data_IF_618652993901
#
_entry.id   IF_618652993901
#
_cell.length_a   1.000
_cell.length_b   1.000
_cell.length_c   1.000
_cell.angle_alpha   90.00
_cell.angle_beta   90.00
_cell.angle_gamma   90.00
#
_symmetry.space_group_name_H-M   'P 1'
#
loop_
_entity.id
_entity.type
_entity.pdbx_description
1 polymer ?
#
# COMPACT_ATOMS: atom_id res chain seq x y z
N UNK A 1 -24.69 2.54 -6.76
CA UNK A 1 -23.61 1.93 -5.36
C UNK A 1 -24.71 1.07 -4.52
N UNK A 2 -25.59 1.67 -4.41
CA UNK A 2 -26.91 0.56 -3.39
C UNK A 2 -27.85 -0.49 -4.02
N UNK A 3 -27.60 -0.49 -5.47
CA UNK A 3 -28.48 -1.91 -5.86
C UNK A 3 -27.87 -2.90 -5.45
N UNK A 4 -28.29 -4.16 -5.20
CA UNK A 4 -27.80 -5.48 -4.84
C UNK A 4 -27.07 -6.45 -6.22
N UNK A 5 -28.49 -5.90 -7.25
CA UNK A 5 -27.60 -6.71 -8.35
C UNK A 5 -26.74 -6.25 -8.79
N UNK A 6 -26.43 -4.60 -8.91
CA UNK A 6 -25.08 -4.29 -9.62
C UNK A 6 -23.67 -4.65 -8.88
N UNK A 7 -24.76 -4.23 -7.42
CA UNK A 7 -23.17 -5.05 -6.33
C UNK A 7 -23.07 -6.26 -6.47
N UNK A 8 -23.53 -7.73 -6.69
CA UNK A 8 -23.16 -8.60 -7.45
C UNK A 8 -22.54 -8.61 -8.47
N UNK A 9 -22.48 -7.87 -9.74
CA UNK A 9 -21.98 -7.82 -10.90
C UNK A 9 -20.48 -7.46 -10.81
N UNK A 10 -20.46 -6.32 -9.80
CA UNK A 10 -19.02 -5.41 -9.47
C UNK A 10 -18.22 -6.32 -8.87
N UNK A 11 -18.76 -7.05 -7.82
CA UNK A 11 -17.83 -8.28 -6.95
C UNK A 11 -17.44 -9.56 -8.15
N UNK A 12 -18.19 -9.82 -8.83
CA UNK A 12 -17.72 -11.02 -9.64
C UNK A 12 -16.75 -10.82 -10.68
N UNK A 13 -16.93 -9.39 -11.18
CA UNK A 13 -16.00 -8.37 -12.17
C UNK A 13 -14.71 -8.45 -11.27
N UNK A 14 -14.53 -7.93 -10.07
CA UNK A 14 -13.10 -7.92 -9.14
C UNK A 14 -12.81 -9.56 -8.75
N UNK A 15 -13.67 -10.43 -8.45
CA UNK A 15 -13.23 -11.61 -7.98
C UNK A 15 -12.53 -12.43 -9.14
N UNK A 16 -12.96 -12.23 -10.57
CA UNK A 16 -12.18 -12.65 -12.16
C UNK A 16 -11.26 -12.00 -11.94
N UNK A 17 -10.98 -11.02 -11.59
CA UNK A 17 -9.63 -10.13 -11.73
C UNK A 17 -8.34 -11.25 -10.96
N UNK A 18 -9.30 -10.90 -9.39
CA UNK A 18 -8.57 -11.77 -8.49
C UNK A 18 -7.48 -12.67 -8.97
N UNK A 19 -8.88 -13.96 -9.48
CA UNK A 19 -8.35 -15.36 -9.63
C UNK A 19 -6.73 -15.01 -11.14
N UNK A 20 -7.41 -14.09 -11.40
CA UNK A 20 -6.73 -14.38 -12.48
C UNK A 20 -5.36 -13.59 -12.34
N UNK A 21 -5.00 -12.58 -10.95
CA UNK A 21 -3.68 -11.85 -10.32
C UNK A 21 -3.17 -13.24 -9.87
N UNK A 22 -4.11 -13.84 -9.01
CA UNK A 22 -3.50 -15.23 -7.98
C UNK A 22 -2.74 -16.06 -9.04
N UNK A 23 -3.22 -16.88 -9.76
CA UNK A 23 -2.97 -17.37 -10.84
C UNK A 23 -1.36 -17.06 -11.95
N UNK A 24 -1.15 -15.61 -11.92
CA UNK A 24 0.31 -14.75 -12.52
C UNK A 24 1.10 -14.40 -11.52
N UNK A 25 0.36 -14.65 -9.75
CA UNK A 25 1.35 -14.68 -8.75
C UNK A 25 2.29 -16.44 -8.77
N UNK A 26 0.98 -16.79 -8.61
CA UNK A 26 1.80 -18.36 -8.37
C UNK A 26 2.78 -18.92 -9.41
N UNK A 27 2.45 -18.64 -10.58
CA UNK A 27 3.24 -19.50 -12.15
C UNK A 27 4.20 -18.18 -11.92
N UNK A 28 4.52 -16.92 -11.74
CA UNK A 28 6.09 -16.00 -11.59
C UNK A 28 6.61 -16.39 -10.42
N UNK A 29 6.16 -16.44 -8.71
CA UNK A 29 6.68 -16.78 -7.61
C UNK A 29 6.29 -17.74 -6.51
N UNK A 30 5.83 -18.83 -6.98
CA UNK A 30 5.72 -20.03 -6.20
C UNK A 30 4.41 -19.97 -5.26
N UNK A 31 3.81 -18.57 -5.19
CA UNK A 31 3.00 -18.30 -3.82
C UNK A 31 1.74 -18.61 -4.24
N UNK A 32 1.15 -19.28 -3.78
CA UNK A 32 -0.26 -19.32 -3.78
C UNK A 32 -1.33 -18.69 -2.63
N UNK A 33 -1.77 -17.72 -3.46
CA UNK A 33 -2.69 -16.92 -2.76
C UNK A 33 -4.38 -16.76 -3.01
N UNK A 34 -4.76 -16.71 -1.74
CA UNK A 34 -6.50 -17.17 -1.72
C UNK A 34 -6.98 -15.24 -2.58
N UNK A 35 -7.54 -15.66 -3.69
CA UNK A 35 -8.67 -14.63 -4.44
C UNK A 35 -9.66 -13.94 -3.36
N UNK A 36 -9.82 -14.81 -2.56
CA UNK A 36 -10.84 -14.33 -1.84
C UNK A 36 -10.57 -13.07 -0.05
N UNK A 37 -9.37 -13.48 0.00
CA UNK A 37 -8.41 -12.08 0.68
C UNK A 37 -8.35 -10.81 0.66
N UNK A 38 -8.56 -10.26 1.06
CA UNK A 38 -8.29 -8.49 0.71
C UNK A 38 -6.85 -8.63 0.09
N UNK A 39 -7.09 -8.13 -1.38
CA UNK A 39 -5.93 -7.70 -2.32
C UNK A 39 -5.60 -6.33 -1.81
N UNK A 40 -4.06 -6.49 -0.84
CA UNK A 40 -3.57 -5.17 -0.08
C UNK A 40 -2.46 -4.66 -1.09
N UNK A 41 -2.21 -3.72 -2.60
CA UNK A 41 -1.19 -3.88 -3.01
C UNK A 41 -1.04 -2.45 -3.01
N UNK A 42 0.39 -2.48 -2.87
CA UNK A 42 1.51 -1.78 -3.26
C UNK A 42 2.43 -1.43 -4.58
N UNK A 43 2.23 -0.73 -5.56
CA UNK A 43 2.52 -1.10 -6.68
C UNK A 43 3.26 0.30 -7.34
N UNK A 44 4.94 0.77 -7.32
CA UNK A 44 5.24 1.67 -7.19
C UNK A 44 6.88 1.69 -7.49
N UNK A 45 7.84 2.30 -8.04
CA UNK A 45 9.02 2.64 -7.29
C UNK A 45 9.76 1.93 -6.18
N UNK A 46 10.61 1.19 -5.87
CA UNK A 46 10.93 1.56 -4.99
C UNK A 46 12.05 2.14 -4.17
N UNK A 47 11.66 3.33 -3.30
CA UNK A 47 12.08 4.31 -2.38
C UNK A 47 11.66 4.50 -1.33
N UNK A 48 12.72 5.00 -0.65
CA UNK A 48 12.28 5.19 0.98
C UNK A 48 11.39 6.26 1.54
N UNK A 49 10.90 7.35 0.81
CA UNK A 49 9.98 8.13 0.82
C UNK A 49 8.51 7.96 0.30
N UNK A 50 8.35 6.26 -0.80
CA UNK A 50 6.96 5.77 -0.78
C UNK A 50 6.97 4.93 0.41
N UNK A 51 7.57 4.60 1.57
CA UNK A 51 7.35 3.63 2.48
C UNK A 51 6.64 2.52 2.39
N UNK A 52 7.58 1.92 1.42
CA UNK A 52 6.93 -0.11 1.28
C UNK A 52 7.73 -0.47 2.74
N UNK A 53 8.60 0.02 3.57
CA UNK A 53 9.17 -0.48 5.04
C UNK A 53 7.74 -0.45 5.82
N UNK A 54 7.21 0.75 5.75
CA UNK A 54 6.20 1.17 6.44
C UNK A 54 4.98 0.00 6.48
N UNK A 55 5.07 -0.66 5.13
CA UNK A 55 3.63 -1.39 4.87
C UNK A 55 4.79 -2.88 5.63
N UNK A 56 5.83 -2.80 5.30
CA UNK A 56 6.35 -3.98 5.70
C UNK A 56 6.17 -4.32 7.37
N UNK A 57 6.57 -3.26 8.18
CA UNK A 57 6.56 -2.89 9.48
C UNK A 57 5.19 -3.71 10.13
N UNK A 58 3.84 -2.85 9.26
CA UNK A 58 2.84 -3.64 9.46
C UNK A 58 2.54 -5.15 9.25
N UNK A 59 3.04 -5.34 8.16
CA UNK A 59 2.92 -6.92 7.92
C UNK A 59 3.51 -7.83 9.25
N UNK A 60 4.67 -6.96 9.89
CA UNK A 60 5.35 -7.77 11.12
C UNK A 60 4.30 -7.70 12.04
N UNK A 61 4.01 -6.50 11.92
CA UNK A 61 3.02 -6.54 13.65
C UNK A 61 1.69 -7.16 13.07
N UNK A 62 1.00 -7.39 12.37
CA UNK A 62 0.25 -8.81 12.18
C UNK A 62 0.49 -9.82 12.16
N UNK A 63 1.77 -10.20 12.02
CA UNK A 63 2.22 -11.53 12.05
C UNK A 63 2.61 -12.12 13.10
N UNK A 64 3.04 -11.21 14.21
CA UNK A 64 3.23 -11.03 16.18
C UNK A 64 1.70 -11.03 16.47
N UNK A 65 0.65 -10.45 15.78
CA UNK A 65 -0.48 -10.55 16.64
C UNK A 65 -1.17 -11.68 16.35
N UNK A 66 -1.04 -12.62 15.08
CA UNK A 66 -1.67 -13.44 14.25
C UNK A 66 -0.97 -15.06 15.04
N UNK A 67 0.58 -14.72 15.66
CA UNK A 67 0.78 -15.72 16.48
C UNK A 67 0.74 -16.11 17.82
N UNK A 68 0.51 -14.55 18.50
CA UNK A 68 0.31 -14.37 20.06
C UNK A 68 -1.71 -14.59 19.90
N UNK A 69 -2.26 -14.47 19.03
CA UNK A 69 -3.86 -14.51 19.26
C UNK A 69 -4.54 -15.70 17.83
N UNK A 70 -3.74 -16.69 17.96
CA UNK A 70 -4.35 -17.82 16.47
C UNK A 70 -5.58 -17.69 16.72
N UNK A 71 -6.83 -17.31 17.54
CA UNK A 71 -8.16 -17.83 17.43
C UNK A 71 -8.52 -16.04 16.77
N UNK A 72 -8.04 -14.95 16.33
CA UNK A 72 -8.16 -13.34 16.61
C UNK A 72 -9.37 -13.67 15.31
N UNK A 73 -10.29 -13.24 15.23
CA UNK A 73 -11.06 -12.79 14.20
C UNK A 73 -10.39 -11.51 13.27
N UNK A 74 -9.93 -11.97 12.50
CA UNK A 74 -9.20 -11.54 11.48
C UNK A 74 -9.81 -11.34 9.56
N UNK A 75 -9.37 -10.46 8.99
CA UNK A 75 -9.89 -10.12 8.00
C UNK A 75 -8.68 -10.86 6.76
N UNK A 76 -8.84 -11.80 5.67
CA UNK A 76 -7.76 -12.70 5.83
C UNK A 76 -7.38 -11.50 4.72
N UNK A 77 -5.80 -11.39 4.40
CA UNK A 77 -5.00 -10.50 3.44
C UNK A 77 -3.91 -10.99 2.52
N UNK A 78 -3.91 -10.26 1.16
CA UNK A 78 -2.72 -11.20 0.58
C UNK A 78 -2.06 -8.84 0.43
N UNK A 79 -0.71 -9.51 0.95
CA UNK A 79 -0.09 -8.65 0.61
C UNK A 79 0.57 -8.49 -0.62
N UNK A 80 0.26 -7.30 -1.85
CA UNK A 80 1.21 -7.64 -2.69
C UNK A 80 2.02 -6.49 -3.34
N UNK A 81 3.28 -6.71 -3.39
CA UNK A 81 4.25 -5.72 -3.48
C UNK A 81 4.52 -5.71 -5.14
N UNK A 82 5.54 -5.00 -5.68
CA UNK A 82 5.81 -4.65 -6.76
C UNK A 82 6.26 -3.08 -7.62
N UNK A 83 7.84 -3.39 -7.64
CA UNK A 83 8.44 -2.11 -8.11
C UNK A 83 9.76 -2.28 -8.12
N UNK A 84 10.74 -1.66 -8.71
CA UNK A 84 12.26 -1.51 -8.87
C UNK A 84 12.74 -0.62 -8.01
N UNK A 85 13.98 -0.90 -7.59
CA UNK A 85 14.83 0.15 -7.14
C UNK A 85 15.80 0.36 -8.18
N UNK A 86 16.75 1.64 -7.97
CA UNK A 86 17.86 1.89 -8.78
C UNK A 86 18.82 1.24 -8.44
N UNK A 87 19.88 1.20 -9.56
CA UNK A 87 20.86 -0.30 -9.34
C UNK A 87 21.52 0.04 -8.44
N UNK A 88 21.88 1.45 -7.76
CA UNK A 88 22.82 2.43 -7.13
C UNK A 88 22.14 2.60 -5.81
N UNK A 89 21.11 1.71 -5.74
CA UNK A 89 19.97 2.51 -4.30
C UNK A 89 19.91 1.58 -3.24
N UNK A 90 21.14 1.39 -2.75
CA UNK A 90 21.50 0.25 -2.00
C UNK A 90 20.12 0.37 -0.40
N UNK A 91 19.63 0.38 0.09
CA UNK A 91 18.14 1.22 1.07
C UNK A 91 17.07 0.24 0.37
N UNK A 92 16.92 0.83 -1.24
CA UNK A 92 15.81 0.56 -1.70
C UNK A 92 15.94 -1.26 -1.93
N UNK A 93 17.42 -1.09 -2.33
CA UNK A 93 17.57 -2.95 -2.01
C UNK A 93 17.35 -3.87 -1.42
N UNK A 94 18.03 -2.93 0.43
CA UNK A 94 17.79 -3.65 1.35
C UNK A 94 15.87 -3.62 1.16
N UNK A 95 15.08 -2.96 1.30
CA UNK A 95 13.83 -2.63 1.51
C UNK A 95 12.98 -3.41 0.61
N UNK A 96 13.87 -4.27 -0.39
CA UNK A 96 12.94 -5.25 -1.15
C UNK A 96 13.54 -6.61 -0.25
N UNK A 97 14.87 -6.65 -0.09
CA UNK A 97 14.91 -7.95 0.35
C UNK A 97 14.19 -8.17 1.81
N UNK A 98 14.01 -6.85 2.48
CA UNK A 98 13.21 -6.97 3.77
C UNK A 98 11.98 -7.73 3.48
N UNK A 99 11.30 -7.54 2.39
CA UNK A 99 10.03 -7.51 2.33
C UNK A 99 9.94 -8.80 1.63
N UNK A 100 10.97 -9.24 0.79
CA UNK A 100 11.45 -10.85 0.66
C UNK A 100 11.46 -12.19 1.49
N UNK A 101 12.10 -11.16 2.80
CA UNK A 101 12.01 -12.04 4.07
C UNK A 101 11.02 -12.03 4.72
N UNK A 102 10.89 -11.25 4.92
CA UNK A 102 9.20 -11.11 5.79
C UNK A 102 8.35 -12.35 4.74
N UNK A 103 8.12 -12.06 3.56
CA UNK A 103 7.43 -13.03 2.76
C UNK A 103 7.38 -14.65 3.37
N UNK A 104 9.21 -15.01 3.19
CA UNK A 104 9.17 -16.23 3.65
C UNK A 104 9.57 -16.74 4.76
N UNK A 105 9.26 -16.10 5.92
CA UNK A 105 8.71 -16.01 6.72
C UNK A 105 7.35 -16.41 7.34
N UNK A 106 6.38 -15.22 6.90
CA UNK A 106 5.03 -15.46 6.79
C UNK A 106 4.38 -16.81 6.20
N UNK A 107 4.94 -16.54 4.84
CA UNK A 107 4.06 -17.43 4.09
C UNK A 107 4.26 -18.91 4.42
N UNK A 108 4.83 -19.27 5.33
CA UNK A 108 5.46 -20.59 5.66
C UNK A 108 5.23 -20.61 6.98
N UNK A 109 4.68 -19.76 7.72
CA UNK A 109 4.50 -20.44 9.16
C UNK A 109 3.08 -20.92 9.21
N UNK A 110 3.15 -22.13 10.29
CA UNK A 110 1.57 -22.78 9.99
C UNK A 110 0.72 -22.02 11.41
N UNK A 111 1.07 -20.91 11.71
CA UNK A 111 0.41 -20.02 13.32
C UNK A 111 -0.10 -19.00 12.42
N UNK A 112 0.15 -18.90 10.86
CA UNK A 112 -0.73 -17.55 10.44
C UNK A 112 -1.72 -18.26 10.12
N UNK A 113 -1.69 -19.66 9.35
CA UNK A 113 -2.74 -20.45 8.65
C UNK A 113 -3.51 -20.01 7.87
N UNK A 114 -2.50 -19.03 6.71
CA UNK A 114 -2.85 -18.64 5.40
C UNK A 114 -3.51 -17.11 5.75
N UNK A 115 -3.79 -17.15 6.64
CA UNK A 115 -4.79 -15.86 7.17
C UNK A 115 -3.85 -14.37 6.62
N UNK A 116 -2.51 -14.48 6.04
CA UNK A 116 -2.00 -13.68 5.37
C UNK A 116 -1.42 -14.19 4.69
N UNK A 117 -0.84 -13.39 3.32
CA UNK A 117 0.30 -13.66 2.67
C UNK A 117 1.08 -12.90 1.54
N UNK A 118 2.27 -12.62 2.06
CA UNK A 118 2.96 -11.89 1.26
C UNK A 118 3.90 -11.94 -0.02
N UNK A 119 3.06 -11.74 -1.28
CA UNK A 119 3.75 -11.68 -2.80
C UNK A 119 4.58 -10.28 -3.06
N UNK A 120 6.18 -10.45 -3.44
CA UNK A 120 6.59 -9.84 -4.43
C UNK A 120 6.48 -9.91 -5.75
N UNK A 121 5.74 -9.40 -6.38
CA UNK A 121 5.70 -9.65 -8.03
C UNK A 121 6.79 -8.92 -8.72
N UNK A 122 7.32 -9.95 -8.90
CA UNK A 122 8.93 -9.57 -9.75
C UNK A 122 8.38 -8.53 -11.62
N UNK A 123 9.84 -8.30 -11.59
CA UNK A 123 10.19 -7.26 -12.94
C UNK A 123 8.59 -6.07 -12.95
N UNK A 124 8.49 -5.25 -12.12
CA UNK A 124 7.02 -4.70 -12.17
C UNK A 124 7.00 -3.81 -13.73
N UNK A 125 6.35 -4.07 -14.30
CA UNK A 125 6.07 -2.92 -15.77
C UNK A 125 4.83 -2.62 -16.28
N UNK A 126 4.37 -2.48 -17.45
CA UNK A 126 3.14 -1.77 -18.26
C UNK A 126 2.28 -3.15 -18.15
N UNK A 127 2.76 -3.89 -18.42
CA UNK A 127 2.59 -5.62 -19.13
C UNK A 127 1.90 -6.11 -17.91
N UNK A 128 2.77 -6.08 -17.05
CA UNK A 128 1.60 -6.75 -15.85
C UNK A 128 1.09 -6.30 -15.04
N UNK A 129 1.48 -4.58 -14.73
CA UNK A 129 0.38 -3.77 -14.07
C UNK A 129 -0.88 -4.13 -14.36
N UNK A 130 -1.28 -3.79 -15.61
CA UNK A 130 -2.94 -4.38 -16.27
C UNK A 130 -3.66 -5.56 -15.65
N UNK A 131 -2.74 -6.56 -15.13
CA UNK A 131 -3.46 -7.56 -14.38
C UNK A 131 -3.77 -7.13 -12.60
N UNK A 132 -2.77 -6.26 -12.32
CA UNK A 132 -2.77 -5.88 -10.99
C UNK A 132 -3.54 -4.78 -10.45
N UNK A 133 -3.62 -3.62 -11.51
CA UNK A 133 -4.53 -2.70 -10.70
C UNK A 133 -6.23 -2.65 -10.88
N UNK A 134 -6.61 -4.14 -12.17
CA UNK A 134 -7.91 -4.28 -11.78
C UNK A 134 -8.30 -5.54 -10.32
N UNK A 135 -7.29 -6.02 -10.04
CA UNK A 135 -7.37 -6.65 -8.91
C UNK A 135 -7.40 -6.45 -7.57
N UNK A 136 -7.21 -5.33 -7.75
CA UNK A 136 -6.39 -4.54 -6.29
C UNK A 136 -7.91 -4.03 -5.34
N UNK A 137 -8.20 -4.72 -3.63
CA UNK A 137 -9.25 -4.26 -3.18
C UNK A 137 -8.79 -2.96 -2.22
N UNK A 138 -7.51 -2.80 -2.11
CA UNK A 138 -6.95 -1.59 -1.23
C UNK A 138 -5.97 -1.63 -2.20
N UNK A 139 -5.27 0.17 -2.16
CA UNK A 139 -4.19 0.70 -2.90
C UNK A 139 -3.69 1.87 -1.78
N UNK A 140 -2.04 1.22 -1.92
CA UNK A 140 -1.55 1.82 -0.88
C UNK A 140 -0.59 3.48 -1.40
N UNK A 141 -1.22 4.03 -0.61
CA UNK A 141 -0.72 5.48 -1.47
C UNK A 141 0.03 6.43 -0.24
N UNK A 142 1.16 5.70 0.45
CA UNK A 142 1.36 5.84 2.19
C UNK A 142 2.68 6.54 1.69
N UNK A 143 3.01 7.33 0.44
CA UNK A 143 4.64 8.18 0.62
C UNK A 143 4.47 9.34 1.75
N UNK A 144 5.54 9.67 2.49
CA UNK A 144 5.58 11.19 3.31
C UNK A 144 4.98 12.16 2.52
N UNK A 145 4.11 12.67 3.59
CA UNK A 145 3.21 14.09 3.21
C UNK A 145 4.32 14.99 2.59
N UNK A 146 3.97 15.58 1.45
CA UNK A 146 4.86 16.58 0.92
C UNK A 146 5.83 16.38 -0.20
N UNK A 147 5.73 14.53 -0.39
CA UNK A 147 7.29 14.18 -1.01
C UNK A 147 6.67 13.37 -2.52
N UNK A 148 5.63 13.42 -2.48
CA UNK A 148 4.81 12.67 -3.89
C UNK A 148 4.33 13.84 -4.73
N UNK A 149 4.49 14.42 -5.64
CA UNK A 149 3.78 15.31 -6.40
C UNK A 149 2.48 15.40 -7.21
N UNK A 150 2.50 14.13 -7.16
CA UNK A 150 1.13 14.00 -8.26
C UNK A 150 0.66 12.63 -7.88
N UNK A 151 1.39 11.84 -8.43
CA UNK A 151 1.34 9.85 -8.51
C UNK A 151 0.12 9.46 -9.41
N UNK A 152 -0.06 8.87 -10.35
CA UNK A 152 -0.94 8.26 -11.21
C UNK A 152 -1.13 6.60 -10.71
N UNK A 153 -0.39 6.31 -10.06
CA UNK A 153 -1.12 4.57 -10.12
C UNK A 153 -2.27 4.83 -8.99
N UNK A 154 -2.62 5.62 -8.08
CA UNK A 154 -3.40 5.81 -7.30
C UNK A 154 -4.95 6.01 -8.12
N UNK A 155 -4.49 6.97 -9.08
CA UNK A 155 -5.96 6.68 -10.19
C UNK A 155 -6.49 5.51 -10.56
N UNK A 156 -5.05 5.32 -11.12
CA UNK A 156 -5.97 3.88 -11.81
C UNK A 156 -5.82 2.94 -10.64
N UNK A 157 -5.85 2.71 -9.76
CA UNK A 157 -6.50 1.96 -8.59
C UNK A 157 -7.85 2.47 -8.25
N UNK A 158 -8.14 3.74 -8.22
CA UNK A 158 -9.40 4.10 -7.47
C UNK A 158 -10.91 4.18 -9.18
N UNK A 159 -10.03 3.94 -10.40
CA UNK A 159 -10.52 3.83 -11.70
C UNK A 159 -10.83 2.24 -11.62
N UNK A 160 -10.07 1.34 -10.92
CA UNK A 160 -10.76 0.27 -11.45
C UNK A 160 -11.30 -0.22 -9.91
N UNK A 161 -11.71 0.69 -8.88
CA UNK A 161 -12.94 0.36 -7.98
C UNK A 161 -12.07 -0.30 -6.63
N UNK A 162 -10.78 0.04 -6.40
CA UNK A 162 -9.70 -0.04 -5.18
C UNK A 162 -10.01 0.91 -4.26
N UNK A 163 -10.16 0.81 -2.75
CA UNK A 163 -10.31 1.73 -1.83
C UNK A 163 -8.87 2.20 -1.74
N UNK A 164 -8.46 3.49 -1.66
CA UNK A 164 -7.44 4.01 -0.52
C UNK A 164 -7.22 4.37 0.48
N UNK A 165 -5.85 4.02 0.51
CA UNK A 165 -5.44 4.43 2.15
C UNK A 165 -4.28 4.86 1.85
N UNK A 166 -3.94 6.21 2.39
CA UNK A 166 -3.18 7.23 1.68
C UNK A 166 -2.77 7.86 3.24
N UNK A 167 -1.57 8.99 2.97
CA UNK A 167 -1.50 10.33 3.30
C UNK A 167 -2.35 11.30 2.62
N UNK A 168 -2.37 12.32 3.14
CA UNK A 168 -2.30 13.81 2.69
C UNK A 168 -1.60 14.41 1.91
N UNK A 169 -1.18 13.46 0.72
CA UNK A 169 -0.30 14.03 0.02
C UNK A 169 -0.31 13.85 -1.68
N UNK A 170 0.33 14.45 -2.85
CA UNK A 170 -0.08 14.68 -3.92
C UNK A 170 -1.30 14.38 -4.31
N UNK A 171 -1.56 13.56 -5.30
CA UNK A 171 -2.99 13.11 -5.92
C UNK A 171 -4.01 12.46 -5.01
N UNK A 172 -3.75 12.13 -3.81
CA UNK A 172 -4.57 11.20 -2.86
C UNK A 172 -5.24 12.47 -2.18
N UNK A 173 -4.71 13.84 -2.27
CA UNK A 173 -6.15 15.24 -1.61
C UNK A 173 -7.44 15.32 -2.34
N UNK A 174 -6.76 15.51 -3.82
CA UNK A 174 -7.65 15.61 -5.05
C UNK A 174 -9.17 14.07 -5.11
N UNK A 175 -8.22 12.79 -5.13
CA UNK A 175 -8.68 11.55 -4.77
C UNK A 175 -10.00 11.74 -3.91
N UNK A 176 -9.36 12.15 -2.44
CA UNK A 176 -10.57 12.09 -1.40
C UNK A 176 -11.21 13.48 -1.56
N UNK A 177 -10.87 14.38 -2.10
CA UNK A 177 -12.13 15.19 -2.60
C UNK A 177 -13.14 14.71 -3.50
N UNK A 178 -12.55 14.28 -4.48
CA UNK A 178 -13.29 14.05 -5.66
C UNK A 178 -14.56 12.32 -5.30
N UNK A 179 -14.33 11.46 -4.44
CA UNK A 179 -14.66 10.12 -4.08
C UNK A 179 -15.35 10.50 -3.07
N UNK A 180 -15.12 11.49 -1.82
CA UNK A 180 -15.59 11.58 -0.58
C UNK A 180 -15.12 11.15 0.21
N UNK A 181 -15.01 11.97 1.36
CA UNK A 181 -14.09 11.47 2.51
C UNK A 181 -14.28 9.98 3.26
N UNK A 182 -15.67 9.65 3.53
CA UNK A 182 -15.79 8.52 3.91
C UNK A 182 -15.58 7.13 3.03
N UNK A 183 -14.70 7.25 1.27
CA UNK A 183 -14.43 6.41 0.96
C UNK A 183 -13.02 6.52 0.64
N UNK A 184 -12.70 7.27 1.35
CA UNK A 184 -11.16 7.10 1.85
C UNK A 184 -10.34 6.91 2.94
N UNK A 185 -9.47 5.68 3.28
CA UNK A 185 -8.35 5.84 4.47
C UNK A 185 -7.39 6.64 4.50
N UNK A 186 -7.67 7.70 5.10
CA UNK A 186 -6.87 8.82 5.02
C UNK A 186 -6.01 8.74 6.53
N UNK A 187 -4.78 8.87 6.91
CA UNK A 187 -3.84 8.43 8.24
C UNK A 187 -3.22 9.56 7.68
N UNK A 188 -2.02 9.62 8.90
CA UNK A 188 -0.57 9.99 8.88
C UNK A 188 -0.48 11.55 9.02
N UNK A 189 0.66 12.13 9.28
CA UNK A 189 0.79 14.02 9.19
C UNK A 189 0.45 14.36 8.36
N UNK A 190 0.21 15.62 7.97
CA UNK A 190 0.21 16.56 7.21
C UNK A 190 1.46 17.03 7.16
N UNK A 191 1.42 17.77 5.70
CA UNK A 191 2.51 17.85 5.14
C UNK A 191 3.72 19.18 5.92
N UNK A 192 2.58 20.23 6.63
CA UNK A 192 2.98 21.10 7.80
C UNK A 192 3.41 20.57 9.05
N UNK A 193 2.77 19.59 9.53
CA UNK A 193 2.76 18.69 10.56
C UNK A 193 4.09 17.80 10.37
N UNK A 194 4.37 17.35 9.63
CA UNK A 194 6.03 16.80 9.06
C UNK A 194 6.83 17.32 9.12
N UNK A 195 6.84 18.56 8.56
CA UNK A 195 7.99 19.96 8.61
C UNK A 195 8.06 20.47 10.06
N UNK A 196 7.00 20.99 10.90
CA UNK A 196 7.22 21.46 11.96
C UNK A 196 7.73 20.34 13.12
N UNK A 197 7.36 18.84 12.58
CA UNK A 197 8.29 17.61 13.56
C UNK A 197 9.24 17.49 13.55
N UNK A 198 10.13 17.60 12.22
CA UNK A 198 11.64 18.09 11.79
C UNK A 198 12.32 18.62 12.16
N UNK A 199 11.97 20.28 11.77
CA UNK A 199 12.19 21.61 12.57
C UNK A 199 12.28 21.41 14.00
N UNK A 200 11.43 21.10 14.85
CA UNK A 200 11.10 21.12 16.32
C UNK A 200 12.22 19.76 17.12
N UNK A 201 13.44 19.01 16.19
CA UNK A 201 14.32 17.95 16.60
C UNK A 201 13.64 16.92 16.62
N UNK A 202 12.52 16.28 15.44
CA UNK A 202 12.26 15.13 15.36
C UNK A 202 13.77 13.96 15.98
N UNK A 203 12.59 13.11 17.04
CA UNK A 203 14.17 12.15 17.57
C UNK A 203 13.40 10.74 17.25
N UNK A 204 13.48 9.88 16.22
CA UNK A 204 12.86 8.67 15.94
C UNK A 204 12.66 7.73 17.10
N UNK A 205 14.08 7.44 18.02
CA UNK A 205 13.87 6.58 18.70
C UNK A 205 13.08 6.67 19.87
N UNK A 206 12.04 8.15 20.03
CA UNK A 206 11.38 8.35 21.52
C UNK A 206 10.13 7.58 20.67
N UNK A 207 9.76 7.41 19.47
CA UNK A 207 8.60 6.90 18.82
C UNK A 207 8.56 5.14 19.38
N UNK A 208 10.05 4.63 18.70
CA UNK A 208 10.07 3.17 19.49
C UNK A 208 10.04 2.94 20.34
N UNK A 209 10.42 3.91 21.88
CA UNK A 209 10.69 3.86 23.10
C UNK A 209 9.02 3.86 23.51
N UNK A 210 8.38 4.29 22.95
CA UNK A 210 7.18 4.36 23.30
C UNK A 210 6.15 3.35 23.23
N UNK A 211 6.35 3.08 21.69
CA UNK A 211 5.15 2.12 21.04
C UNK A 211 5.59 0.81 21.56
N UNK A 212 5.22 -0.31 21.97
CA UNK A 212 5.65 -1.33 22.55
C UNK A 212 5.39 -2.29 21.48
N UNK A 213 4.37 -2.60 20.23
CA UNK A 213 4.09 -3.23 19.17
C UNK A 213 5.40 -2.32 17.85
N UNK A 214 5.71 -1.21 17.94
CA UNK A 214 6.84 -0.74 17.17
C UNK A 214 8.37 -1.37 17.68
N UNK A 215 8.35 -1.45 18.63
CA UNK A 215 9.63 -1.68 19.53
C UNK A 215 9.92 -3.39 19.17
N UNK A 216 8.46 -4.35 19.22
CA UNK A 216 8.82 -5.43 18.50
C UNK A 216 8.72 -5.59 17.26
N UNK A 217 8.66 -5.16 16.49
CA UNK A 217 8.51 -5.28 14.93
C UNK A 217 10.41 -4.67 15.07
N UNK A 218 10.68 -3.91 15.51
CA UNK A 218 11.66 -3.87 15.10
C UNK A 218 13.25 -4.38 15.65
N UNK A 219 12.86 -4.53 16.80
CA UNK A 219 13.95 -5.63 17.52
C UNK A 219 13.72 -6.94 16.75
N UNK A 220 12.82 -7.31 16.28
CA UNK A 220 12.53 -8.62 15.72
C UNK A 220 13.15 -8.54 13.79
N UNK A 221 13.54 -6.98 13.72
CA UNK A 221 14.47 -7.16 12.11
C UNK A 221 15.53 -7.30 12.56
N UNK A 222 15.64 -6.19 13.51
CA UNK A 222 17.27 -6.28 14.76
C UNK A 222 17.96 -7.81 14.74
N UNK A 223 16.72 -8.74 14.91
CA UNK A 223 17.14 -10.17 15.97
C UNK A 223 18.11 -11.28 14.36
N UNK A 224 18.03 -10.77 13.43
CA UNK A 224 18.41 -11.54 12.36
C UNK A 224 17.45 -12.51 12.05
N UNK A 225 16.06 -13.17 12.65
CA UNK A 225 15.20 -13.86 12.76
C UNK A 225 15.02 -13.49 11.23
N UNK A 226 15.15 -12.28 10.16
CA UNK A 226 14.48 -12.39 8.81
C UNK A 226 15.74 -12.91 7.52
N UNK A 227 16.88 -13.23 8.77
CA UNK A 227 18.17 -13.66 7.94
C UNK A 227 18.69 -14.60 8.10
N UNK A 228 18.39 -15.37 8.21
CA UNK A 228 18.71 -16.70 8.91
C UNK A 228 19.87 -16.89 10.05
N UNK A 229 19.37 -15.67 10.83
CA UNK A 229 20.36 -15.82 11.97
C UNK A 229 21.85 -13.87 12.00
N UNK A 230 21.25 -13.79 10.38
CA UNK A 230 22.63 -12.73 10.19
C UNK A 230 21.98 -11.46 11.12
N UNK A 231 22.42 -10.79 12.24
CA UNK A 231 21.83 -9.92 12.20
C UNK A 231 22.22 -8.36 12.21
N UNK A 232 22.97 -8.43 11.42
CA UNK A 232 23.64 -7.72 10.68
C UNK A 232 23.16 -7.01 9.46
N UNK A 233 22.19 -7.82 8.44
CA UNK A 233 22.16 -7.90 7.22
C UNK A 233 21.16 -6.73 7.20
N UNK A 234 19.85 -6.66 8.10
CA UNK A 234 19.31 -5.68 8.17
C UNK A 234 19.68 -4.09 9.07
N UNK A 235 20.50 -4.29 9.64
CA UNK A 235 21.25 -2.67 10.63
C UNK A 235 21.30 -1.73 9.70
N UNK A 236 21.88 -1.23 8.95
CA UNK A 236 21.78 -0.48 7.76
C UNK A 236 20.07 0.37 7.89
N UNK A 237 18.93 -0.56 7.74
CA UNK A 237 17.81 0.01 7.61
C UNK A 237 17.40 0.33 8.74
N UNK A 238 17.30 -0.73 9.95
CA UNK A 238 17.16 -0.36 11.64
C UNK A 238 17.78 1.02 12.27
N UNK A 239 19.33 1.16 11.31
CA UNK A 239 19.74 2.09 12.37
C UNK A 239 19.48 4.20 11.39
N UNK A 240 18.95 3.39 9.98
CA UNK A 240 18.28 4.98 9.97
C UNK A 240 16.49 5.02 10.31
N UNK A 241 16.47 3.48 10.51
CA UNK A 241 14.62 4.43 11.03
C UNK A 241 15.20 4.65 12.55
N UNK A 242 15.92 4.27 13.45
CA UNK A 242 16.50 4.88 14.79
C UNK A 242 17.21 6.22 15.00
N UNK A 243 17.97 6.29 14.05
CA UNK A 243 18.34 7.91 14.69
C UNK A 243 18.23 8.85 13.39
N UNK A 244 17.45 8.86 12.27
CA UNK A 244 17.51 9.22 11.05
C UNK A 244 15.98 9.67 11.01
N UNK A 245 15.42 8.68 10.35
CA UNK A 245 14.36 8.72 9.64
C UNK A 245 13.83 9.48 8.95
N UNK A 246 14.68 9.88 8.05
CA UNK A 246 14.09 10.75 6.99
C UNK A 246 13.03 11.09 6.26
N UNK A 247 12.07 9.61 6.45
CA UNK A 247 10.15 10.03 6.02
C UNK A 247 9.93 9.34 7.21
N UNK A 248 9.72 9.96 8.46
CA UNK A 248 8.69 9.51 9.71
C UNK A 248 7.85 8.60 9.37
N UNK A 249 8.49 7.16 8.98
CA UNK A 249 7.72 5.91 8.97
C UNK A 249 7.29 5.91 10.16
N UNK A 250 8.14 5.98 11.58
CA UNK A 250 8.53 5.57 12.67
C UNK A 250 7.12 6.31 13.54
N UNK A 251 6.84 7.66 12.87
CA UNK A 251 6.20 8.80 13.47
C UNK A 251 4.59 8.33 12.62
N UNK A 252 4.42 7.85 11.76
CA UNK A 252 3.15 7.65 10.60
C UNK A 252 3.11 6.10 11.44
N UNK A 253 3.58 5.05 12.02
CA UNK A 253 3.32 3.41 12.39
C UNK A 253 2.21 3.34 13.11
N UNK A 254 1.75 4.48 14.06
CA UNK A 254 1.16 3.98 14.84
C UNK A 254 -0.66 4.33 14.06
N UNK A 255 -0.54 5.45 13.61
CA UNK A 255 -1.91 6.08 12.83
C UNK A 255 -2.08 5.25 11.74
N UNK A 256 -1.06 4.06 11.02
CA UNK A 256 -0.89 3.57 10.26
C UNK A 256 -1.48 2.32 10.46
N UNK A 257 -1.33 2.12 11.40
CA UNK A 257 -1.93 0.51 11.99
C UNK A 257 -3.31 0.28 12.43
N UNK A 258 -3.60 1.86 12.98
CA UNK A 258 -4.89 1.86 13.19
C UNK A 258 -6.18 1.99 12.30
N UNK A 259 -5.41 3.20 10.98
CA UNK A 259 -6.11 2.31 9.94
C UNK A 259 -6.61 1.37 9.44
N UNK A 260 -5.48 0.75 9.10
CA UNK A 260 -5.25 -0.25 8.76
C UNK A 260 -6.79 -1.29 9.27
N UNK A 261 -6.71 -1.05 10.59
CA UNK A 261 -7.63 -1.96 11.18
C UNK A 261 -8.79 -1.53 10.61
N UNK A 262 -8.96 -0.30 10.65
CA UNK A 262 -10.63 0.51 10.22
C UNK A 262 -10.77 -0.17 8.56
N UNK A 263 -10.03 -0.59 7.80
CA UNK A 263 -10.19 -1.27 6.48
C UNK A 263 -10.29 -2.79 6.65
N UNK A 264 -9.53 -3.34 7.75
CA UNK A 264 -9.95 -4.33 7.98
C UNK A 264 -11.63 -4.56 8.55
N UNK A 265 -12.15 -4.23 9.51
CA UNK A 265 -13.55 -3.37 10.53
C UNK A 265 -14.74 -2.98 8.67
N UNK A 266 -14.35 -3.00 7.42
CA UNK A 266 -15.26 -2.50 6.69
C UNK A 266 -15.07 -3.39 5.53
N UNK A 267 -13.92 -4.19 5.79
CA UNK A 267 -13.70 -5.45 4.54
C UNK A 267 -14.76 -6.60 4.92
N UNK A 268 -15.02 -6.84 6.68
CA UNK A 268 -15.95 -8.02 6.85
C UNK A 268 -17.48 -6.98 6.98
N UNK A 269 -17.43 -6.40 6.11
CA UNK A 269 -18.99 -5.46 5.73
C UNK A 269 -19.59 -5.45 4.17
N UNK A 270 -19.63 -6.52 3.27
CA UNK A 270 -19.27 -6.67 1.73
C UNK A 270 -19.90 -5.86 1.30
N UNK A 271 -20.97 -5.42 1.37
CA UNK A 271 -22.12 -4.21 0.84
C UNK A 271 -21.53 -2.87 1.40
N UNK A 272 -21.37 -2.47 1.83
CA UNK A 272 -20.93 -1.33 2.24
C UNK A 272 -19.38 -1.52 1.32
N UNK A 273 -18.54 -2.00 1.49
CA UNK A 273 -16.98 -1.79 0.66
C UNK A 273 -17.26 -2.28 -0.77
N UNK A 274 -18.41 -2.84 -1.24
CA UNK A 274 -18.60 -2.84 -2.35
C UNK A 274 -19.29 -1.12 -2.88
N UNK A 275 -20.11 -0.90 -2.54
CA UNK A 275 -20.88 0.19 -2.18
C UNK A 275 -19.31 1.83 -2.59
N UNK A 276 -18.49 1.80 -1.49
CA UNK A 276 -17.49 2.32 -1.40
C UNK A 276 -16.56 2.26 -2.95
N UNK A 277 -16.27 0.68 -3.39
CA UNK A 277 -15.27 1.13 -4.23
C UNK A 277 -16.04 1.17 -6.08
N UNK A 278 -17.37 1.16 -6.16
CA UNK A 278 -18.58 1.61 -7.11
C UNK A 278 -17.92 3.11 -6.98
N UNK A 279 -18.63 3.88 -5.88
CA UNK A 279 -18.32 5.47 -5.72
C UNK A 279 -16.93 5.69 -6.31
N UNK A 280 -16.11 5.23 -5.84
CA UNK A 280 -14.48 5.88 -6.17
C UNK A 280 -14.23 5.36 -7.65
N UNK A 281 -14.44 4.27 -8.58
CA UNK A 281 -14.64 4.74 -10.23
C UNK A 281 -15.44 5.41 -10.48
N UNK A 282 -16.90 5.68 -10.05
CA UNK A 282 -17.42 6.42 -10.85
C UNK A 282 -17.36 7.94 -10.49
N UNK A 283 -16.60 8.13 -9.65
CA UNK A 283 -16.18 9.74 -8.98
C UNK A 283 -15.19 9.97 -9.23
N UNK A 284 -14.07 9.18 -10.35
CA UNK A 284 -12.97 9.41 -10.42
C UNK A 284 -12.80 9.98 -11.99
N UNK A 285 -13.77 10.34 -12.77
CA UNK A 285 -13.41 11.26 -13.87
C UNK A 285 -12.89 12.12 -14.27
N UNK A 286 -12.56 13.46 -13.48
CA UNK A 286 -11.30 14.46 -13.04
C UNK A 286 -9.72 13.70 -13.35
N UNK A 287 -9.68 12.32 -13.53
CA UNK A 287 -8.45 11.85 -13.28
C UNK A 287 -8.34 11.34 -15.08
N UNK A 288 -9.05 12.02 -15.86
CA UNK A 288 -8.65 11.45 -17.80
C UNK A 288 -7.46 11.99 -17.88
N UNK A 289 -6.67 11.62 -18.72
CA UNK A 289 -5.54 12.11 -19.42
C UNK A 289 -6.57 13.52 -20.20
N UNK A 290 -7.31 12.54 -21.03
CA UNK A 290 -8.12 13.59 -21.98
C UNK A 290 -7.86 14.92 -21.37
N UNK A 291 -8.65 15.19 -20.15
CA UNK A 291 -9.07 16.54 -19.40
C UNK A 291 -7.22 17.06 -19.16
N UNK A 292 -6.20 16.65 -18.60
CA UNK A 292 -5.04 16.99 -19.10
C UNK A 292 -4.06 17.91 -19.86
N UNK A 293 -5.17 16.84 -21.00
CA UNK A 293 -4.27 17.14 -22.59
C UNK A 293 -4.95 18.30 -22.84
N UNK A 294 -6.71 18.81 -22.19
CA UNK A 294 -7.25 19.37 -22.55
C UNK A 294 -6.34 20.92 -22.28
N UNK A 295 -6.41 20.81 -20.68
CA UNK A 295 -5.89 22.29 -20.25
C UNK A 295 -4.70 22.38 -20.58
N UNK A 296 -3.60 21.24 -21.24
CA UNK A 296 -2.53 21.88 -21.68
C UNK A 296 -2.62 22.73 -23.39
N UNK A 297 -3.58 22.30 -23.81
CA UNK A 297 -3.90 22.66 -25.11
C UNK A 297 -4.50 24.37 -25.13
N UNK A 298 -5.64 24.04 -24.38
CA UNK A 298 -6.03 26.04 -23.99
C UNK A 298 -4.96 27.11 -23.25
N UNK A 299 -4.24 26.30 -22.69
CA UNK A 299 -3.60 26.97 -21.22
C UNK A 299 -2.03 27.55 -21.92
N UNK A 300 -1.31 26.13 -22.41
CA UNK A 300 -0.13 26.42 -22.80
C UNK A 300 0.55 26.35 -24.45
N UNK A 301 -0.35 25.23 -24.66
CA UNK A 301 0.36 24.99 -26.21
C UNK A 301 -0.67 25.98 -26.68
N UNK A 302 -1.51 26.15 -26.57
CA UNK A 302 -2.94 27.10 -27.21
C UNK A 302 -2.91 26.62 -28.85
N UNK A 303 -3.69 24.99 -28.97
CA UNK A 303 -3.58 24.84 -29.96
C UNK A 303 -5.14 24.01 -30.39
N UNK A 304 -6.00 24.05 -31.25
CA UNK A 304 -7.47 23.52 -31.34
C UNK A 304 -7.52 22.26 -31.97
N UNK A 305 -8.57 21.83 -31.71
CA UNK A 305 -8.63 20.25 -32.59
C UNK A 305 -8.62 20.82 -34.19
N UNK A 306 -7.84 20.10 -34.90
CA UNK A 306 -7.83 19.76 -36.18
C UNK A 306 -8.91 18.43 -37.03
N UNK A 307 -10.16 18.45 -37.50
CA UNK A 307 -10.43 18.00 -38.23
C UNK A 307 -10.01 17.40 -39.20
N UNK A 308 -9.44 16.08 -39.33
CA UNK A 308 -9.12 15.49 -40.27
C UNK A 308 -10.58 15.37 -41.22
N UNK A 309 -10.68 14.96 -42.60
CA UNK A 309 -11.86 15.21 -43.29
C UNK A 309 -11.64 14.12 -43.71
#
# INVERSE_FOLDING_TARGET
ANDPEFQGQWREVKLAAKRRLAGLIETRTGVAVDPGSLFDIQVKRIHEYKRQHLNALHILSLYMRLRRQPDAVFAPRTFVFGGKAAPGYFLAKLIIKLINSVADIVNTDPAVGGRIKVAFFPDQNVKNAQHIYPAADLSEQISMAGKEASGTGNMKFAMNGALTIGTPDGANVEIREEVGEENFFLFGLKAEEAQALKAGGYRPRDWYERDATLREVIDFISSGALAGGDAGLFRPLVDNLLWEDPFLVLADFRSYVECQEQVGLLWQQPSKWTGKSILNAARIGKFSSDRAVREYCERIWNVKPLRVK
#
